data_IF_765890044074
#
_entry.id   IF_765890044074
#
_cell.length_a   1.000
_cell.length_b   1.000
_cell.length_c   1.000
_cell.angle_alpha   90.00
_cell.angle_beta   90.00
_cell.angle_gamma   90.00
#
_symmetry.space_group_name_H-M   'P 1'
#
loop_
_entity.id
_entity.type
_entity.pdbx_description
1 polymer ?
#
# COMPACT_ATOMS: atom_id res chain seq x y z
N UNK A 1 22.65 -16.29 39.12
CA UNK A 1 21.83 -15.17 38.82
C UNK A 1 21.10 -14.91 36.97
N UNK A 2 20.26 -15.19 37.19
CA UNK A 2 19.28 -15.24 35.44
C UNK A 2 18.62 -13.59 35.51
N UNK A 3 19.62 -13.00 34.71
CA UNK A 3 19.16 -11.75 34.08
C UNK A 3 18.07 -12.13 32.84
N UNK A 4 16.92 -11.84 33.53
CA UNK A 4 15.67 -11.52 32.54
C UNK A 4 15.84 -10.23 31.84
N UNK A 5 15.82 -10.30 30.72
CA UNK A 5 15.88 -8.87 29.35
C UNK A 5 14.42 -8.48 29.61
N UNK A 6 14.13 -7.90 29.90
CA UNK A 6 12.49 -7.30 29.79
C UNK A 6 11.86 -7.78 28.17
N UNK A 7 11.13 -8.31 28.14
CA UNK A 7 10.39 -8.88 26.53
C UNK A 7 9.58 -7.49 26.21
N UNK A 8 9.59 -6.87 26.87
CA UNK A 8 8.73 -5.82 26.68
C UNK A 8 8.90 -4.68 25.20
N UNK A 9 10.03 -4.49 24.89
CA UNK A 9 10.96 -3.76 23.56
C UNK A 9 9.78 -3.94 22.14
N UNK A 10 9.58 -5.19 22.43
CA UNK A 10 9.36 -5.69 21.10
C UNK A 10 7.68 -5.44 20.65
N UNK A 11 6.72 -5.11 21.62
CA UNK A 11 5.49 -5.18 21.09
C UNK A 11 5.17 -3.13 20.67
N UNK A 12 6.39 -2.82 20.45
CA UNK A 12 5.61 -0.93 20.22
C UNK A 12 6.40 -0.85 18.99
N UNK A 13 7.05 -1.49 18.51
CA UNK A 13 7.36 -1.12 16.57
C UNK A 13 6.52 -1.88 16.01
N UNK A 14 5.62 -2.60 16.31
CA UNK A 14 4.56 -3.65 15.29
C UNK A 14 3.59 -2.15 14.84
N UNK A 15 3.33 -1.18 15.29
CA UNK A 15 2.43 -0.31 15.47
C UNK A 15 3.07 1.29 14.20
N UNK A 16 3.56 1.09 13.57
CA UNK A 16 4.61 2.29 12.82
C UNK A 16 4.83 1.96 11.58
N UNK A 17 4.71 1.04 10.66
CA UNK A 17 4.23 0.75 9.38
C UNK A 17 3.05 0.69 8.61
N UNK A 18 2.18 1.13 8.87
CA UNK A 18 1.17 1.03 8.23
C UNK A 18 1.06 2.06 7.30
N UNK A 19 -0.18 2.56 5.89
CA UNK A 19 0.27 2.84 5.04
C UNK A 19 -0.83 3.43 3.93
N UNK A 20 -1.23 4.99 4.36
CA UNK A 20 -2.67 5.00 4.66
C UNK A 20 -3.29 4.08 5.87
N UNK A 21 -3.49 4.45 6.68
CA UNK A 21 -4.10 3.41 7.87
C UNK A 21 -5.48 2.84 7.67
N UNK A 22 -5.91 1.66 8.71
CA UNK A 22 -6.72 0.40 8.06
C UNK A 22 -8.34 1.58 7.69
N UNK A 23 -8.44 2.72 7.67
CA UNK A 23 -9.74 3.27 7.36
C UNK A 23 -9.35 4.18 6.33
N UNK A 24 -8.21 4.25 5.60
CA UNK A 24 -7.94 5.01 4.25
C UNK A 24 -7.94 3.88 3.01
N UNK A 25 -7.55 2.62 3.44
CA UNK A 25 -7.44 1.75 2.71
C UNK A 25 -8.89 0.90 2.32
N UNK A 26 -9.85 0.82 3.84
CA UNK A 26 -11.15 0.63 3.80
C UNK A 26 -12.12 1.50 2.35
N UNK A 27 -11.73 2.76 3.08
CA UNK A 27 -12.43 3.76 2.10
C UNK A 27 -12.26 3.85 0.52
N UNK A 28 -10.42 3.43 0.14
CA UNK A 28 -10.13 3.04 -1.09
C UNK A 28 -11.09 2.01 -1.78
N UNK A 29 -10.90 0.50 -0.97
CA UNK A 29 -11.64 -0.45 -1.35
C UNK A 29 -13.32 -0.60 -1.64
N UNK A 30 -13.93 0.15 -0.22
CA UNK A 30 -15.13 0.31 -0.70
C UNK A 30 -15.41 1.09 -1.57
N UNK A 31 -14.76 2.06 -2.35
CA UNK A 31 -15.56 3.06 -3.36
C UNK A 31 -14.57 2.77 -4.66
N UNK A 32 -14.04 1.62 -4.80
CA UNK A 32 -14.05 0.97 -6.01
C UNK A 32 -14.74 1.17 -7.35
N UNK A 33 -16.22 1.11 -7.10
CA UNK A 33 -17.42 0.80 -8.11
C UNK A 33 -17.35 1.98 -8.25
N UNK A 34 -17.05 3.22 -7.61
CA UNK A 34 -17.44 4.52 -8.42
C UNK A 34 -16.25 4.56 -9.92
N UNK A 35 -15.35 3.85 -10.14
CA UNK A 35 -14.48 4.21 -11.01
C UNK A 35 -14.49 3.03 -11.73
N UNK A 36 -15.34 2.10 -11.81
CA UNK A 36 -15.23 0.79 -12.25
C UNK A 36 -16.25 1.61 -14.00
N UNK A 37 -16.10 0.53 -15.15
CA UNK A 37 -17.16 1.11 -16.49
C UNK A 37 -18.14 0.02 -16.24
N UNK A 38 -18.92 -0.12 -17.38
CA UNK A 38 -19.90 -1.41 -17.65
C UNK A 38 -19.55 -2.34 -17.66
N UNK A 39 -18.43 -2.40 -18.08
CA UNK A 39 -17.85 -3.45 -18.64
C UNK A 39 -17.40 -4.48 -17.37
N UNK A 40 -16.76 -4.08 -16.10
CA UNK A 40 -16.93 -4.59 -15.49
C UNK A 40 -17.98 -4.47 -13.93
N UNK A 41 -19.02 -4.18 -14.87
CA UNK A 41 -20.11 -4.37 -13.48
C UNK A 41 -20.30 -5.65 -12.55
N UNK A 42 -20.08 -7.05 -13.18
CA UNK A 42 -19.98 -8.21 -12.58
C UNK A 42 -18.98 -8.06 -10.96
N UNK A 43 -18.29 -7.17 -11.19
CA UNK A 43 -17.48 -7.06 -9.78
C UNK A 43 -18.26 -6.04 -8.97
N UNK A 44 -19.45 -5.70 -9.45
CA UNK A 44 -20.35 -5.06 -7.95
C UNK A 44 -20.92 -5.65 -6.98
N UNK A 45 -20.41 -6.75 -6.47
CA UNK A 45 -20.48 -7.53 -5.21
C UNK A 45 -19.37 -8.04 -4.44
N UNK A 46 -17.70 -7.14 -5.27
CA UNK A 46 -16.91 -6.74 -4.39
C UNK A 46 -16.66 -6.07 -3.37
N UNK A 47 -16.97 -4.79 -3.57
CA UNK A 47 -16.56 -3.80 -2.76
C UNK A 47 -16.01 -4.18 -0.80
N UNK A 48 -17.24 -4.99 -0.70
CA UNK A 48 -17.55 -5.55 0.99
C UNK A 48 -16.33 -6.39 1.20
N UNK A 49 -16.23 -7.36 0.67
CA UNK A 49 -14.63 -8.36 0.29
C UNK A 49 -13.30 -7.42 0.40
N UNK A 50 -13.28 -6.24 -0.77
CA UNK A 50 -12.00 -4.86 -1.29
C UNK A 50 -12.27 -4.43 -0.05
N UNK A 51 -13.34 -4.10 0.90
CA UNK A 51 -13.34 -3.04 2.26
C UNK A 51 -12.43 -4.12 3.39
N UNK A 52 -12.92 -5.34 3.31
CA UNK A 52 -12.41 -5.68 4.83
C UNK A 52 -11.46 -6.58 4.44
N UNK A 53 -10.98 -6.62 3.56
CA UNK A 53 -9.26 -7.33 3.57
C UNK A 53 -8.27 -6.56 3.05
N UNK A 54 -8.84 -4.83 3.13
CA UNK A 54 -8.10 -3.95 2.09
C UNK A 54 -6.38 -3.41 3.14
N UNK A 55 -6.54 -4.18 4.42
CA UNK A 55 -5.34 -4.30 5.18
C UNK A 55 -4.33 -5.32 5.30
N UNK A 56 -5.01 -6.61 4.73
CA UNK A 56 -4.46 -8.07 5.21
C UNK A 56 -2.83 -7.63 4.72
N UNK A 57 -2.41 -7.17 3.64
CA UNK A 57 -0.98 -6.70 3.37
C UNK A 57 -0.49 -6.25 4.55
N UNK A 58 -0.77 -5.12 5.07
CA UNK A 58 -0.65 -4.65 6.73
C UNK A 58 -0.28 -6.10 7.61
N UNK A 59 -0.75 -6.70 7.80
CA UNK A 59 -0.96 -7.93 8.76
C UNK A 59 -0.08 -8.57 8.48
N UNK A 60 -0.03 -9.30 7.65
CA UNK A 60 1.07 -9.81 6.80
C UNK A 60 3.10 -9.43 7.31
N UNK A 61 3.06 -8.57 7.37
CA UNK A 61 4.34 -8.13 7.82
C UNK A 61 4.32 -8.63 9.35
N UNK A 62 3.72 -9.19 10.43
CA UNK A 62 4.15 -9.59 11.57
C UNK A 62 4.43 -11.49 11.11
N UNK A 63 4.15 -11.98 10.04
CA UNK A 63 4.21 -13.11 9.83
C UNK A 63 5.63 -13.30 8.38
N UNK A 64 5.26 -12.60 7.64
CA UNK A 64 6.17 -12.53 5.86
C UNK A 64 6.86 -11.62 6.60
N UNK A 65 8.28 -11.41 6.69
CA UNK A 65 9.44 -10.97 7.19
C UNK A 65 9.74 -9.87 5.50
N UNK A 66 9.27 -10.43 4.59
CA UNK A 66 9.41 -9.97 3.24
C UNK A 66 8.52 -9.22 2.55
N UNK A 67 7.49 -9.17 3.32
CA UNK A 67 6.30 -8.21 2.79
C UNK A 67 6.22 -6.48 3.05
N UNK A 68 7.09 -6.50 4.29
CA UNK A 68 7.63 -5.00 4.71
C UNK A 68 8.30 -4.06 3.85
N UNK A 69 9.37 -4.96 2.80
CA UNK A 69 9.84 -3.57 1.60
C UNK A 69 8.90 -3.54 0.66
N UNK A 70 7.62 -4.63 0.70
CA UNK A 70 6.42 -4.18 -0.85
C UNK A 70 5.16 -2.93 -0.83
N UNK A 71 5.60 -2.61 0.59
CA UNK A 71 4.55 -0.69 0.89
C UNK A 71 5.37 0.17 0.86
N UNK A 72 6.46 0.56 0.06
CA UNK A 72 7.43 1.67 0.16
C UNK A 72 8.12 1.62 -0.88
N UNK A 73 8.69 2.80 -1.17
CA UNK A 73 9.93 3.03 -1.99
C UNK A 73 10.80 3.91 -1.52
N UNK A 74 12.01 4.04 -0.93
CA UNK A 74 12.39 5.55 -0.87
C UNK A 74 13.39 5.65 -1.97
N UNK A 75 12.79 6.30 -3.01
CA UNK A 75 13.48 7.23 -4.48
C UNK A 75 14.04 7.47 -3.91
N UNK A 76 14.33 8.51 -3.12
CA UNK A 76 15.15 9.16 -3.16
C UNK A 76 16.74 9.32 -2.67
N UNK A 77 16.87 7.91 -2.63
CA UNK A 77 18.09 7.10 -2.50
C UNK A 77 18.76 5.91 -3.92
N UNK A 78 17.81 6.67 -5.26
CA UNK A 78 18.07 5.51 -6.28
C UNK A 78 18.48 7.19 -7.35
N UNK A 79 19.96 7.29 -7.65
CA UNK A 79 20.85 8.22 -8.34
C UNK A 79 19.86 8.48 -9.62
N UNK A 80 19.80 7.35 -10.47
CA UNK A 80 18.63 7.35 -11.28
C UNK A 80 17.68 8.16 -11.90
N UNK A 81 16.92 7.63 -10.52
CA UNK A 81 16.03 9.33 -10.19
C UNK A 81 16.27 10.66 -10.17
N UNK A 82 17.10 11.28 -9.29
CA UNK A 82 17.69 12.19 -9.23
C UNK A 82 18.01 12.83 -10.66
N UNK A 83 19.09 11.76 -11.42
CA UNK A 83 19.83 12.42 -12.60
C UNK A 83 18.66 12.09 -13.75
N UNK A 84 17.58 11.60 -14.07
CA UNK A 84 16.92 11.22 -15.66
C UNK A 84 15.26 11.14 -14.86
N UNK A 85 14.94 11.59 -13.50
CA UNK A 85 13.73 11.88 -12.86
C UNK A 85 12.66 10.00 -13.16
N UNK A 86 13.37 9.29 -13.27
CA UNK A 86 12.62 7.95 -13.50
C UNK A 86 14.11 6.59 -12.82
N UNK A 87 13.30 5.61 -12.55
CA UNK A 87 14.11 4.57 -12.11
C UNK A 87 13.60 3.40 -13.10
N UNK A 88 14.04 2.26 -13.59
CA UNK A 88 13.89 0.95 -14.00
C UNK A 88 12.60 0.65 -14.08
N UNK A 89 11.65 0.46 -15.17
CA UNK A 89 10.04 -0.33 -14.94
C UNK A 89 10.17 -1.53 -14.18
N UNK A 90 10.88 -2.64 -14.15
CA UNK A 90 11.04 -3.86 -13.85
C UNK A 90 12.07 -4.23 -13.39
N UNK A 91 11.61 -5.45 -12.32
CA UNK A 91 12.27 -5.58 -10.87
C UNK A 91 14.05 -6.52 -11.87
N UNK A 92 14.05 -6.94 -12.74
CA UNK A 92 15.14 -7.18 -13.12
C UNK A 92 16.27 -6.37 -13.46
N UNK A 93 15.45 -5.71 -14.18
CA UNK A 93 16.35 -3.97 -14.34
C UNK A 93 16.77 -3.49 -13.50
N UNK A 94 16.14 -3.28 -12.28
CA UNK A 94 16.70 -2.82 -11.21
C UNK A 94 18.08 -3.48 -10.91
N UNK A 95 17.76 -4.73 -10.63
CA UNK A 95 18.81 -5.60 -9.91
C UNK A 95 20.20 -5.84 -10.65
N UNK A 96 19.55 -5.31 -12.24
CA UNK A 96 21.40 -5.69 -12.68
C UNK A 96 22.04 -3.65 -12.68
N UNK A 97 21.42 -2.86 -12.23
CA UNK A 97 21.95 -2.10 -11.81
C UNK A 97 22.30 -1.77 -10.45
N UNK A 98 21.26 -2.27 -9.38
CA UNK A 98 21.67 -2.63 -7.82
C UNK A 98 22.19 -3.87 -7.53
N UNK A 99 22.79 -3.84 -6.42
CA UNK A 99 22.43 -5.19 -5.88
C UNK A 99 21.41 -5.69 -4.88
N UNK A 100 20.94 -7.04 -5.17
CA UNK A 100 19.68 -7.31 -4.89
C UNK A 100 19.02 -6.44 -3.11
N UNK A 101 20.16 -6.85 -2.14
CA UNK A 101 19.63 -6.50 -0.71
C UNK A 101 19.44 -4.96 -0.64
N UNK A 102 20.29 -4.09 -1.69
CA UNK A 102 20.19 -2.54 -1.78
C UNK A 102 18.46 -2.16 -2.03
N UNK A 103 18.11 -2.77 -3.34
CA UNK A 103 16.42 -2.57 -3.58
C UNK A 103 15.73 -2.99 -2.48
N UNK A 104 15.90 -4.23 -2.32
CA UNK A 104 15.17 -5.16 -0.86
C UNK A 104 15.18 -3.75 0.49
N UNK A 105 16.27 -3.33 0.82
CA UNK A 105 16.13 -2.30 2.14
C UNK A 105 15.61 -0.99 1.85
N UNK A 106 15.26 -0.60 0.16
CA UNK A 106 14.89 0.55 -0.44
C UNK A 106 13.31 0.25 -0.38
N UNK A 107 12.67 -0.88 -0.32
CA UNK A 107 11.61 -0.97 -0.65
C UNK A 107 11.08 -1.21 -2.54
N UNK A 108 10.42 -1.69 -2.82
CA UNK A 108 10.39 -2.22 -4.01
C UNK A 108 8.42 -2.12 -4.56
N UNK A 109 7.78 -1.61 -3.43
CA UNK A 109 6.33 -1.33 -4.10
C UNK A 109 5.65 -1.23 -5.40
N UNK A 110 6.21 -0.62 -6.50
CA UNK A 110 6.05 -0.39 -7.59
C UNK A 110 6.08 -1.85 -8.46
N UNK A 111 7.26 -2.59 -7.89
CA UNK A 111 7.44 -3.72 -8.25
C UNK A 111 6.31 -4.89 -7.66
N UNK A 112 6.32 -4.88 -6.64
CA UNK A 112 5.05 -5.82 -6.07
C UNK A 112 3.70 -5.41 -6.73
N UNK A 113 3.46 -3.76 -6.77
CA UNK A 113 2.26 -3.83 -7.16
C UNK A 113 1.84 -4.41 -8.85
N UNK A 114 3.38 -4.40 -9.63
CA UNK A 114 3.02 -5.34 -10.69
C UNK A 114 2.85 -6.77 -10.69
N UNK A 115 3.63 -6.95 -9.98
CA UNK A 115 3.79 -8.62 -9.51
C UNK A 115 2.16 -9.42 -9.37
N UNK A 116 1.57 -8.03 -8.09
CA UNK A 116 0.39 -8.81 -7.68
C UNK A 116 -0.61 -8.36 -9.04
N UNK A 117 -0.62 -7.34 -9.86
CA UNK A 117 -1.47 -7.32 -10.62
C UNK A 117 -1.42 -8.54 -11.83
N UNK A 118 0.04 -9.40 -12.04
CA UNK A 118 0.09 -10.62 -12.96
C UNK A 118 -0.74 -11.83 -12.24
N UNK A 119 -0.53 -11.70 -10.72
CA UNK A 119 -0.97 -12.92 -9.82
C UNK A 119 -2.81 -12.86 -10.30
N UNK A 120 -3.16 -11.45 -10.19
CA UNK A 120 -4.91 -11.07 -10.42
C UNK A 120 -5.38 -12.01 -11.93
N UNK A 121 -4.26 -11.36 -12.77
CA UNK A 121 -4.48 -11.73 -14.08
C UNK A 121 -4.73 -13.24 -14.23
N UNK A 122 -3.76 -13.82 -13.27
CA UNK A 122 -3.34 -15.38 -13.16
C UNK A 122 -4.45 -16.23 -12.71
N UNK A 123 -5.28 -15.17 -11.93
CA UNK A 123 -6.26 -15.80 -11.05
C UNK A 123 -7.77 -15.90 -12.34
N UNK A 124 -7.60 -14.41 -12.74
CA UNK A 124 -9.16 -14.50 -13.62
C UNK A 124 -8.81 -15.66 -15.04
N UNK A 125 -7.57 -15.46 -15.33
CA UNK A 125 -7.31 -16.85 -16.14
C UNK A 125 -7.71 -17.95 -16.07
N UNK A 126 -7.35 -18.44 -14.57
CA UNK A 126 -7.65 -20.11 -14.09
C UNK A 126 -9.59 -19.87 -13.74
N UNK A 127 -10.23 -18.91 -13.72
CA UNK A 127 -11.49 -18.36 -13.09
C UNK A 127 -11.17 -19.15 -11.60
N UNK A 128 -10.71 -18.97 -11.07
CA UNK A 128 -10.17 -18.99 -9.46
C UNK A 128 -10.59 -17.06 -8.86
N UNK A 129 -12.02 -17.09 -9.11
CA UNK A 129 -12.37 -16.12 -8.22
C UNK A 129 -12.56 -15.82 -6.69
N UNK A 130 -12.33 -16.93 -6.07
CA UNK A 130 -12.47 -16.46 -4.59
C UNK A 130 -10.81 -16.11 -4.63
N UNK A 131 -10.18 -16.43 -4.47
CA UNK A 131 -8.57 -16.02 -5.10
C UNK A 131 -8.83 -14.55 -5.71
N UNK A 132 -9.00 -14.69 -6.62
CA UNK A 132 -9.23 -13.11 -7.12
C UNK A 132 -8.89 -11.97 -6.36
N UNK A 133 -10.24 -12.06 -5.57
CA UNK A 133 -10.73 -10.82 -4.88
C UNK A 133 -10.01 -10.48 -3.52
N UNK A 134 -9.24 -11.51 -2.99
CA UNK A 134 -8.17 -11.52 -2.03
C UNK A 134 -7.03 -10.53 -2.31
N UNK A 135 -6.43 -11.07 -3.89
CA UNK A 135 -5.55 -10.26 -4.71
C UNK A 135 -5.83 -9.07 -5.63
N UNK A 136 -6.96 -8.83 -5.61
CA UNK A 136 -7.25 -7.61 -6.05
C UNK A 136 -7.43 -6.97 -4.61
N UNK A 137 -7.81 -7.03 -3.24
CA UNK A 137 -7.83 -6.17 -2.52
C UNK A 137 -6.23 -5.99 -2.02
N UNK A 138 -5.31 -7.29 -2.06
CA UNK A 138 -3.90 -6.69 -2.01
C UNK A 138 -3.46 -5.50 -3.02
N UNK A 139 -3.75 -5.99 -4.26
CA UNK A 139 -3.46 -4.77 -5.28
C UNK A 139 -3.99 -3.56 -5.01
N UNK A 140 -5.27 -3.72 -4.31
CA UNK A 140 -5.92 -1.99 -4.20
C UNK A 140 -4.97 -1.47 -2.79
N UNK A 141 -4.30 -2.20 -2.53
CA UNK A 141 -3.41 -2.29 -1.31
C UNK A 141 -2.16 -1.20 -1.28
N UNK A 142 -1.30 -2.21 -2.55
CA UNK A 142 -0.08 -1.65 -2.52
C UNK A 142 -0.32 -0.64 -3.60
N UNK A 143 -1.57 -0.22 -4.26
CA UNK A 143 -1.66 1.16 -4.98
C UNK A 143 -2.17 2.46 -4.29
N UNK A 144 -3.24 1.96 -3.01
CA UNK A 144 -3.35 3.14 -2.26
C UNK A 144 -2.02 3.47 -1.41
N UNK A 145 -0.83 2.52 -1.20
CA UNK A 145 0.24 3.14 -0.32
C UNK A 145 0.97 3.68 -1.47
N UNK A 146 0.79 3.52 -2.72
CA UNK A 146 1.96 4.51 -3.77
C UNK A 146 1.53 5.79 -4.45
N UNK A 147 0.05 5.93 -3.71
CA UNK A 147 -0.79 7.15 -3.71
C UNK A 147 -0.20 7.72 -2.41
N UNK A 148 0.52 7.58 -1.10
CA UNK A 148 0.58 8.00 0.29
C UNK A 148 2.46 8.45 0.18
N UNK A 149 2.26 9.76 0.02
CA UNK A 149 3.31 10.99 -0.31
C UNK A 149 4.29 10.58 0.37
N UNK A 150 4.55 9.98 1.91
CA UNK A 150 5.06 9.41 2.57
C UNK A 150 6.00 8.22 2.36
N UNK A 151 5.29 7.52 1.41
CA UNK A 151 5.92 5.92 1.18
C UNK A 151 7.00 6.08 0.23
N UNK A 152 6.80 7.08 -0.27
CA UNK A 152 7.57 7.38 -1.89
C UNK A 152 8.59 8.07 -1.42
N UNK A 153 9.53 7.85 -0.50
CA UNK A 153 10.82 8.72 0.11
C UNK A 153 11.56 8.13 1.66
N UNK A 154 12.77 8.48 1.35
CA UNK A 154 13.29 8.27 2.54
C UNK A 154 13.45 8.57 4.32
N UNK A 155 13.03 9.90 3.54
CA UNK A 155 12.44 10.90 5.20
C UNK A 155 10.99 10.14 5.60
N UNK A 156 10.26 8.84 5.23
CA UNK A 156 8.89 9.03 5.50
C UNK A 156 8.56 9.68 6.74
N UNK A 157 8.95 9.59 7.43
CA UNK A 157 8.48 9.84 8.84
C UNK A 157 9.13 11.26 9.59
N UNK A 158 9.74 11.97 8.76
CA UNK A 158 10.22 13.56 8.72
C UNK A 158 11.44 13.63 9.75
N UNK A 159 12.01 12.73 10.03
CA UNK A 159 13.44 12.83 10.81
C UNK A 159 14.29 13.50 10.33
N UNK A 160 14.90 13.63 8.83
CA UNK A 160 15.79 14.78 8.27
C UNK A 160 15.39 16.33 8.31
N UNK A 161 13.97 16.33 8.59
CA UNK A 161 13.38 18.24 8.56
C UNK A 161 13.21 18.12 10.18
N UNK A 162 12.98 16.86 10.71
CA UNK A 162 13.17 17.85 12.33
C UNK A 162 11.08 17.73 12.54
N UNK A 163 10.24 17.01 11.84
CA UNK A 163 8.90 16.72 11.56
C UNK A 163 8.79 15.04 12.23
N UNK A 164 9.48 14.81 13.11
CA UNK A 164 9.25 13.45 13.61
C UNK A 164 7.61 13.27 13.99
N UNK A 165 7.03 11.99 13.23
CA UNK A 165 5.93 11.15 13.47
C UNK A 165 5.19 12.32 12.68
N UNK A 166 5.76 12.52 11.20
CA UNK A 166 4.68 13.16 10.21
C UNK A 166 4.03 12.17 9.57
N UNK A 167 4.60 10.82 9.12
CA UNK A 167 3.97 9.60 8.71
C UNK A 167 2.40 9.30 9.28
N UNK A 168 2.56 9.03 10.51
CA UNK A 168 1.12 8.71 10.91
C UNK A 168 0.17 9.47 11.07
N UNK A 169 0.53 11.17 11.21
CA UNK A 169 -0.41 12.45 11.90
C UNK A 169 -1.18 12.49 10.11
N UNK A 170 -0.41 12.33 9.04
CA UNK A 170 -1.32 12.57 7.34
C UNK A 170 -1.48 11.29 7.40
N UNK A 171 -0.88 10.58 7.48
CA UNK A 171 -1.58 8.78 6.92
C UNK A 171 -2.95 8.66 7.88
N UNK A 172 -2.86 8.84 9.45
CA UNK A 172 -3.99 8.45 10.25
C UNK A 172 -4.76 9.07 10.51
N UNK A 173 -4.20 9.77 11.51
CA UNK A 173 -4.51 11.29 12.52
C UNK A 173 -5.56 12.18 11.26
N UNK A 174 -5.04 12.58 10.37
CA UNK A 174 -5.90 13.14 9.28
C UNK A 174 -7.03 12.30 8.98
N UNK A 175 -6.57 11.32 7.93
CA UNK A 175 -7.45 10.31 7.40
C UNK A 175 -9.15 10.26 8.37
N UNK A 176 -8.66 9.86 9.77
CA UNK A 176 -9.72 9.60 10.66
C UNK A 176 -10.61 11.17 10.89
N UNK A 177 -9.86 12.10 11.61
CA UNK A 177 -10.57 13.21 11.35
C UNK A 177 -11.31 13.76 10.70
N UNK A 178 -11.23 13.71 9.18
CA UNK A 178 -12.07 14.05 8.39
C UNK A 178 -12.26 12.96 7.31
N UNK A 179 -13.02 11.77 7.82
CA UNK A 179 -13.08 10.57 7.03
C UNK A 179 -14.45 11.12 6.71
N UNK A 180 -15.62 11.33 7.88
CA UNK A 180 -17.51 11.75 6.88
C UNK A 180 -17.17 12.97 6.08
N UNK A 181 -16.54 13.81 5.90
CA UNK A 181 -16.16 14.71 4.57
C UNK A 181 -15.98 14.12 3.70
N UNK A 182 -14.33 13.02 3.88
CA UNK A 182 -14.43 12.28 2.48
C UNK A 182 -15.39 11.64 2.11
N UNK A 183 -15.73 10.93 2.69
CA UNK A 183 -17.02 10.14 2.10
C UNK A 183 -18.52 10.84 2.07
N UNK A 184 -18.32 12.25 2.40
CA UNK A 184 -19.53 13.20 1.86
C UNK A 184 -19.21 13.50 0.66
N UNK A 185 -17.60 13.90 0.51
CA UNK A 185 -17.38 14.52 -1.12
C UNK A 185 -17.38 13.35 -2.18
N UNK A 186 -17.61 11.78 -1.92
CA UNK A 186 -17.28 10.65 -2.94
C UNK A 186 -18.40 10.38 -3.20
N UNK A 187 -19.60 10.35 -2.53
CA UNK A 187 -20.91 9.98 -2.65
C UNK A 187 -21.92 11.28 -3.56
N UNK A 188 -21.23 12.06 -3.51
CA UNK A 188 -21.42 13.84 -4.57
C UNK A 188 -20.95 12.93 -5.96
N UNK A 189 -19.72 12.77 -5.17
CA UNK A 189 -19.10 12.37 -6.59
C UNK A 189 -20.01 11.14 -7.39
N UNK A 190 -19.75 9.70 -6.71
CA UNK A 190 -20.75 8.85 -7.23
C UNK A 190 -22.21 9.37 -7.84
N UNK A 191 -22.70 10.48 -7.01
CA UNK A 191 -23.87 11.08 -8.05
C UNK A 191 -23.85 11.49 -9.09
N UNK A 192 -22.57 11.89 -9.50
CA UNK A 192 -22.46 12.78 -10.35
C UNK A 192 -22.38 12.49 -12.12
N UNK A 193 -21.51 11.03 -11.88
CA UNK A 193 -21.11 9.79 -12.23
C UNK A 193 -21.92 8.81 -12.94
N UNK A 194 -23.22 8.66 -12.46
CA UNK A 194 -24.15 8.15 -12.65
C UNK A 194 -25.29 9.02 -13.46
N UNK A 195 -25.39 8.86 -15.01
CA UNK A 195 -26.45 9.16 -15.95
C UNK A 195 -27.76 8.77 -15.89
#
# INVERSE_FOLDING_TARGET
MRKYFPAYCFLILSVLFLSWGWKGHRLIGTNTMLFLNEEMSQFSHWPELLSAHASDADYRKGSDPDEGPRHYLDIDNYPEFDSTGRIPSTLDSIYLIHHPNFVEDQGYLPWATETTYDSLKACFQRGDWDKAVLVAADLGHYVGDAHMPLHITRNYNGKFTGNDGIHSRYESDMIEAFSDKIISMTAKFGKRINL
#
